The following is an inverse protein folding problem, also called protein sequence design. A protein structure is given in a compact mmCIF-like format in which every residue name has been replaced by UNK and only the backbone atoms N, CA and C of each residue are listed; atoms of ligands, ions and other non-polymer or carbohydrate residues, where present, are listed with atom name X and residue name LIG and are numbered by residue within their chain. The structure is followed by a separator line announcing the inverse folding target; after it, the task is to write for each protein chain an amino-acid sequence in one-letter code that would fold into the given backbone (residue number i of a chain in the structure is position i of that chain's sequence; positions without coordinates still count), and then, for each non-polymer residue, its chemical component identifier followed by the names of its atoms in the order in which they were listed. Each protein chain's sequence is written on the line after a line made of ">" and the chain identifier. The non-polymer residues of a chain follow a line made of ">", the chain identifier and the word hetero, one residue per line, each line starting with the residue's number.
data_IF_419683161510
#
_entry.id   IF_419683161510
#
_cell.length_a   1.000
_cell.length_b   1.000
_cell.length_c   1.000
_cell.angle_alpha   90.00
_cell.angle_beta   90.00
_cell.angle_gamma   90.00
#
_symmetry.space_group_name_H-M   'P 1'
#
loop_
_entity.id
_entity.type
_entity.pdbx_description
1 polymer ?
#
# COMPACT_ATOMS: atom_id res chain seq x y z
N UNK A 1 4.40 3.41 -25.19
CA UNK A 1 3.91 4.74 -25.39
C UNK A 1 4.92 5.16 -26.50
N UNK A 2 5.56 5.16 -26.64
CA UNK A 2 6.83 5.47 -27.41
C UNK A 2 7.52 6.93 -26.90
N UNK A 3 7.18 6.88 -25.45
CA UNK A 3 8.25 7.75 -24.89
C UNK A 3 9.56 7.08 -25.19
N UNK A 4 10.95 8.27 -25.29
CA UNK A 4 12.35 7.24 -25.14
C UNK A 4 13.01 8.57 -24.13
N UNK A 5 12.56 8.43 -22.47
CA UNK A 5 12.81 9.33 -21.43
C UNK A 5 14.68 9.11 -21.82
N UNK A 6 15.24 8.30 -21.76
CA UNK A 6 16.79 7.49 -21.78
C UNK A 6 17.50 8.82 -22.81
N UNK A 7 16.64 8.92 -24.00
CA UNK A 7 17.52 9.72 -25.22
C UNK A 7 17.62 11.26 -24.91
N UNK A 8 16.00 11.60 -24.51
CA UNK A 8 15.80 13.18 -24.03
C UNK A 8 16.90 13.42 -23.03
N UNK A 9 16.92 12.69 -21.94
CA UNK A 9 17.74 12.98 -21.12
C UNK A 9 19.07 13.34 -21.37
N UNK A 10 19.80 11.82 -22.11
CA UNK A 10 21.37 12.04 -22.61
C UNK A 10 21.71 13.17 -23.55
N UNK A 11 20.67 13.47 -24.42
CA UNK A 11 20.44 14.89 -24.91
C UNK A 11 20.01 16.19 -24.96
N UNK A 12 20.18 16.44 -23.23
CA UNK A 12 19.73 17.32 -22.83
C UNK A 12 18.37 18.09 -23.19
N UNK A 13 17.49 17.45 -24.02
CA UNK A 13 16.30 18.02 -24.11
C UNK A 13 15.10 18.29 -22.91
N UNK A 14 15.35 17.62 -22.34
CA UNK A 14 14.11 17.77 -20.77
C UNK A 14 15.59 18.13 -19.52
N UNK A 15 15.19 18.58 -18.18
CA UNK A 15 15.76 19.16 -17.55
C UNK A 15 15.22 18.78 -16.42
N UNK A 16 14.15 17.54 -16.40
CA UNK A 16 13.90 16.97 -15.59
C UNK A 16 12.90 16.11 -16.05
N UNK A 17 12.42 14.98 -15.61
CA UNK A 17 11.59 13.53 -15.33
C UNK A 17 10.74 13.65 -13.87
N UNK A 18 9.23 13.61 -14.36
CA UNK A 18 8.26 12.92 -13.28
C UNK A 18 7.65 11.38 -13.12
N UNK A 19 7.96 11.17 -12.83
CA UNK A 19 7.58 9.55 -13.44
C UNK A 19 6.17 9.32 -11.99
N UNK A 20 5.55 8.98 -13.02
CA UNK A 20 3.89 8.62 -12.60
C UNK A 20 3.22 7.31 -12.96
N UNK A 21 2.01 7.36 -12.08
CA UNK A 21 0.98 6.27 -12.24
C UNK A 21 0.12 7.23 -12.80
N UNK A 22 -0.88 7.30 -13.92
CA UNK A 22 -1.78 7.81 -14.84
C UNK A 22 -2.59 8.70 -13.79
N UNK A 23 -3.33 8.34 -13.03
CA UNK A 23 -3.97 8.78 -11.71
C UNK A 23 -4.23 8.82 -10.21
N UNK A 24 -3.36 7.55 -9.82
CA UNK A 24 -3.60 7.16 -8.74
C UNK A 24 -2.20 7.50 -7.80
N UNK A 25 -2.22 7.57 -6.83
CA UNK A 25 -0.88 7.42 -6.04
C UNK A 25 -0.53 6.05 -5.78
N UNK A 26 0.80 5.93 -6.48
CA UNK A 26 1.71 4.69 -6.91
C UNK A 26 2.70 4.63 -5.83
N UNK A 27 2.93 3.39 -4.72
CA UNK A 27 3.81 3.32 -3.65
C UNK A 27 4.57 2.86 -4.91
N UNK A 28 4.35 1.72 -5.33
CA UNK A 28 5.31 0.92 -6.51
C UNK A 28 6.33 1.66 -7.82
N UNK A 29 6.06 2.92 -7.60
CA UNK A 29 7.18 3.72 -8.34
C UNK A 29 8.61 3.27 -8.02
N UNK A 30 9.32 3.11 -9.15
CA UNK A 30 10.47 2.39 -9.13
C UNK A 30 11.02 3.45 -9.00
N UNK A 31 11.50 4.85 -8.70
CA UNK A 31 12.24 5.98 -8.36
C UNK A 31 13.84 5.91 -9.10
N UNK A 32 14.62 5.10 -8.51
CA UNK A 32 15.71 4.74 -8.58
C UNK A 32 15.88 4.19 -10.24
N UNK A 33 14.89 4.11 -10.91
CA UNK A 33 14.94 3.72 -12.19
C UNK A 33 15.13 4.94 -12.87
N UNK A 34 14.30 5.56 -12.75
CA UNK A 34 14.77 7.06 -13.22
C UNK A 34 16.55 7.97 -13.17
N UNK A 35 16.21 7.89 -11.58
CA UNK A 35 17.64 8.39 -10.78
C UNK A 35 18.76 7.96 -11.72
N UNK A 36 18.99 6.57 -11.61
CA UNK A 36 19.87 5.88 -13.00
C UNK A 36 19.94 6.68 -14.50
N UNK A 37 18.77 6.60 -14.84
CA UNK A 37 18.70 7.45 -15.63
C UNK A 37 19.28 8.79 -16.19
N UNK A 38 19.26 9.80 -14.79
CA UNK A 38 19.67 11.18 -14.90
C UNK A 38 21.08 11.30 -14.02
N UNK A 39 21.74 10.19 -13.67
CA UNK A 39 23.01 10.10 -13.01
C UNK A 39 23.93 10.82 -14.04
N UNK A 40 24.88 11.46 -13.51
CA UNK A 40 26.22 12.60 -14.68
C UNK A 40 25.17 13.39 -15.27
N UNK A 41 24.00 13.75 -15.22
CA UNK A 41 23.09 14.87 -16.26
C UNK A 41 22.16 15.79 -15.01
N UNK A 42 22.18 17.30 -15.74
CA UNK A 42 21.63 18.37 -14.82
C UNK A 42 19.96 17.53 -14.78
N UNK A 43 19.34 17.01 -15.02
CA UNK A 43 18.24 15.95 -14.84
C UNK A 43 17.57 16.07 -14.06
N UNK A 44 17.04 16.30 -13.56
CA UNK A 44 16.13 16.25 -11.64
C UNK A 44 15.11 15.04 -12.08
N UNK A 45 14.92 14.42 -10.90
CA UNK A 45 13.77 13.48 -10.82
C UNK A 45 12.89 13.48 -9.45
N UNK A 46 11.35 13.69 -10.03
CA UNK A 46 10.33 14.58 -9.60
C UNK A 46 9.48 13.59 -9.15
N UNK A 47 9.48 12.74 -9.00
CA UNK A 47 8.38 11.29 -8.53
C UNK A 47 7.25 12.04 -8.10
N UNK A 48 5.78 11.76 -8.90
CA UNK A 48 4.31 12.41 -8.63
C UNK A 48 3.67 11.66 -7.43
N UNK A 49 3.46 12.70 -6.93
CA UNK A 49 1.98 12.72 -5.80
C UNK A 49 0.88 13.01 -6.29
N UNK A 50 -0.26 11.65 -6.32
CA UNK A 50 -1.70 12.33 -6.12
C UNK A 50 -2.70 12.51 -5.53
N UNK A 51 -3.85 12.69 -4.87
CA UNK A 51 -4.57 13.18 -3.47
C UNK A 51 -5.07 12.14 -3.30
N UNK A 52 -5.20 10.56 -3.95
CA UNK A 52 -5.98 9.54 -3.70
C UNK A 52 -5.10 8.33 -4.14
N UNK A 53 -5.93 7.18 -4.36
CA UNK A 53 -5.74 5.92 -4.66
C UNK A 53 -7.36 5.01 -5.24
N UNK A 54 -7.23 4.71 -5.88
CA UNK A 54 -8.76 3.92 -6.30
C UNK A 54 -8.90 2.45 -5.29
N UNK A 55 -10.01 3.09 -5.00
CA UNK A 55 -10.79 1.87 -4.11
C UNK A 55 -11.18 0.82 -4.86
N UNK A 56 -10.47 -0.57 -4.54
CA UNK A 56 -10.35 -1.77 -5.64
C UNK A 56 -11.81 -2.71 -5.54
N UNK A 57 -12.39 -2.76 -4.30
CA UNK A 57 -13.30 -3.68 -4.34
C UNK A 57 -14.48 -3.22 -5.18
N UNK A 58 -14.99 -4.31 -6.32
CA UNK A 58 -16.04 -4.30 -7.25
C UNK A 58 -17.23 -4.56 -6.28
N UNK A 59 -17.87 -3.53 -6.31
CA UNK A 59 -18.98 -3.50 -5.98
C UNK A 59 -20.29 -3.97 -6.34
N UNK A 60 -19.80 -4.20 -7.60
CA UNK A 60 -20.56 -4.59 -8.28
C UNK A 60 -20.85 -5.98 -8.69
N UNK A 61 -20.01 -7.06 -7.92
CA UNK A 61 -19.75 -8.14 -8.24
C UNK A 61 -20.11 -9.08 -6.66
N UNK A 62 -19.92 -8.18 -5.38
CA UNK A 62 -20.00 -8.18 -4.17
C UNK A 62 -21.88 -7.46 -3.63
N UNK A 63 -21.92 -7.22 -4.30
CA UNK A 63 -23.34 -6.08 -4.00
C UNK A 63 -24.47 -6.11 -5.47
N UNK A 64 -24.81 -7.53 -6.12
CA UNK A 64 -25.65 -7.60 -6.43
C UNK A 64 -26.88 -6.71 -6.20
N UNK A 65 -27.13 -6.97 -5.09
CA UNK A 65 -28.34 -6.52 -4.49
C UNK A 65 -28.79 -5.28 -3.70
N UNK A 66 -28.21 -4.69 -5.08
CA UNK A 66 -28.26 -2.66 -4.60
C UNK A 66 -28.52 -2.30 -6.06
N UNK A 67 -29.84 -1.68 -6.85
CA UNK A 67 -30.07 -1.39 -8.00
C UNK A 67 -29.30 -0.06 -8.58
N UNK A 68 -28.19 0.69 -8.13
CA UNK A 68 -28.17 1.82 -8.36
C UNK A 68 -26.13 1.64 -8.10
N UNK A 69 -25.38 1.46 -8.72
CA UNK A 69 -23.97 1.03 -8.49
C UNK A 69 -23.75 2.45 -8.28
N UNK A 70 -23.08 2.42 -6.67
CA UNK A 70 -22.70 4.21 -6.28
C UNK A 70 -20.67 4.12 -7.64
N UNK A 71 -20.84 5.71 -7.76
CA UNK A 71 -20.34 5.76 -9.11
C UNK A 71 -18.70 5.94 -8.58
N UNK A 72 -17.65 6.23 -9.40
CA UNK A 72 -16.34 6.49 -9.54
C UNK A 72 -16.01 7.53 -8.47
N UNK A 73 -16.52 7.72 -6.97
CA UNK A 73 -16.51 8.58 -5.58
C UNK A 73 -16.35 7.87 -4.84
N UNK A 74 -15.38 6.27 -4.78
CA UNK A 74 -14.65 6.32 -3.56
C UNK A 74 -13.03 6.02 -3.94
N UNK A 75 -12.47 7.51 -3.35
CA UNK A 75 -11.53 8.14 -3.56
C UNK A 75 -10.84 8.09 -2.32
N UNK A 76 -9.66 7.31 -1.91
CA UNK A 76 -8.54 6.76 -0.79
C UNK A 76 -7.91 8.08 -0.57
N UNK A 77 -7.95 8.91 0.12
CA UNK A 77 -7.44 10.13 0.54
C UNK A 77 -6.81 9.31 1.59
N UNK A 78 -5.17 9.84 1.60
CA UNK A 78 -4.45 9.20 2.39
C UNK A 78 -4.11 10.14 3.69
N UNK A 79 -3.75 9.30 4.64
CA UNK A 79 -3.14 10.14 6.15
C UNK A 79 -2.11 11.05 5.62
N UNK A 80 -1.42 11.81 7.12
CA UNK A 80 -0.46 12.53 6.84
C UNK A 80 1.18 11.66 6.89
N UNK A 81 0.51 10.33 8.21
CA UNK A 81 1.95 9.34 7.79
C UNK A 81 1.94 8.85 6.79
N UNK A 82 1.18 8.40 5.92
CA UNK A 82 0.35 7.29 4.55
C UNK A 82 1.68 7.92 3.28
N UNK A 83 1.41 9.46 3.47
CA UNK A 83 1.95 10.38 2.37
C UNK A 83 3.65 10.62 2.22
N UNK A 84 3.82 10.64 3.93
CA UNK A 84 5.37 10.40 4.66
C UNK A 84 6.17 9.23 4.46
N UNK A 85 4.98 8.11 4.22
CA UNK A 85 5.91 6.82 4.02
C UNK A 85 5.90 6.80 2.70
N UNK A 86 5.26 6.97 1.69
CA UNK A 86 5.36 7.34 0.10
C UNK A 86 6.44 8.19 -0.22
N UNK A 87 6.63 9.20 0.27
CA UNK A 87 7.61 10.28 0.30
C UNK A 87 9.23 10.01 0.74
N UNK A 88 9.52 9.41 2.16
CA UNK A 88 10.08 8.35 2.14
C UNK A 88 11.31 7.45 1.42
N UNK A 89 9.98 6.88 0.66
CA UNK A 89 10.47 5.61 -0.47
C UNK A 89 11.35 6.82 -1.56
N UNK A 90 10.49 7.37 -1.70
CA UNK A 90 10.90 8.86 -3.33
C UNK A 90 12.96 9.64 -2.63
N UNK A 91 12.77 9.53 -1.55
CA UNK A 91 13.71 10.32 -0.63
C UNK A 91 14.95 9.27 -0.72
N UNK A 92 14.97 8.29 -0.10
CA UNK A 92 16.07 6.80 -0.59
C UNK A 92 16.37 6.49 -1.58
N UNK A 93 15.39 6.64 -2.64
CA UNK A 93 15.43 6.25 -4.47
C UNK A 93 15.95 6.96 -5.03
N UNK A 94 16.59 8.09 -4.74
CA UNK A 94 17.27 9.18 -5.46
C UNK A 94 16.16 10.45 -6.06
N UNK A 95 14.70 10.58 -5.73
CA UNK A 95 14.28 12.04 -6.25
C UNK A 95 14.99 13.14 -5.51
N UNK A 96 14.96 13.90 -6.37
CA UNK A 96 15.82 15.69 -6.07
C UNK A 96 14.53 16.21 -5.48
N UNK A 97 13.27 15.82 -5.93
CA UNK A 97 11.63 16.82 -5.09
C UNK A 97 10.55 15.72 -5.48
N UNK A 98 9.62 16.88 -6.01
CA UNK A 98 8.18 15.77 -6.09
C UNK A 98 7.59 16.46 -6.93
N UNK A 99 6.56 16.25 -7.88
CA UNK A 99 5.46 16.50 -8.91
C UNK A 99 4.44 16.64 -7.71
N UNK A 100 3.27 17.50 -7.61
CA UNK A 100 1.96 17.05 -7.56
C UNK A 100 0.69 17.22 -8.32
N UNK A 101 0.59 16.45 -8.83
CA UNK A 101 -0.65 15.93 -9.83
C UNK A 101 -2.24 15.87 -8.91
N UNK A 102 -3.49 16.38 -10.23
CA UNK A 102 -4.73 16.43 -9.65
C UNK A 102 -5.44 17.30 -8.36
N UNK A 103 -4.22 17.84 -7.25
CA UNK A 103 -4.77 18.27 -6.08
C UNK A 103 -5.47 19.60 -6.47
N UNK A 104 -5.46 20.27 -7.27
CA UNK A 104 -6.72 21.94 -7.72
C UNK A 104 -8.23 21.01 -8.36
N UNK A 105 -7.75 19.64 -8.84
CA UNK A 105 -9.71 19.75 -9.85
C UNK A 105 -9.79 18.78 -8.99
N UNK A 106 -9.06 17.77 -8.20
CA UNK A 106 -10.36 16.78 -7.76
C UNK A 106 -10.16 16.47 -6.27
N UNK A 107 -9.29 17.56 -5.58
CA UNK A 107 -9.96 17.74 -4.34
C UNK A 107 -10.03 19.71 -3.88
N UNK A 108 -11.32 20.05 -4.64
CA UNK A 108 -11.50 21.56 -4.72
C UNK A 108 -12.51 21.34 -3.46
N UNK A 109 -13.30 20.70 -2.72
CA UNK A 109 -14.53 20.16 -1.67
C UNK A 109 -13.59 20.17 -0.13
N UNK A 110 -11.95 19.72 -0.46
CA UNK A 110 -11.42 19.67 0.67
C UNK A 110 -10.07 20.36 0.79
N UNK A 111 -10.20 21.27 0.64
CA UNK A 111 -8.94 22.35 1.05
C UNK A 111 -8.22 22.46 1.96
N UNK A 112 -8.22 21.62 3.22
CA UNK A 112 -8.01 21.42 4.55
C UNK A 112 -7.21 19.99 4.14
N UNK A 113 -7.45 18.64 3.31
CA UNK A 113 -6.54 17.71 2.96
C UNK A 113 -5.41 18.48 2.50
N UNK A 114 -5.72 18.76 1.20
CA UNK A 114 -4.26 19.85 -0.06
C UNK A 114 -3.63 20.71 1.14
N UNK A 115 -3.72 21.33 1.90
CA UNK A 115 -3.03 22.18 2.85
C UNK A 115 -2.08 21.09 3.50
N UNK A 116 -2.56 19.83 4.10
CA UNK A 116 -1.86 19.20 5.11
C UNK A 116 -0.60 18.42 4.22
N UNK A 117 -1.61 17.67 3.25
CA UNK A 117 -0.81 16.79 2.40
C UNK A 117 0.70 17.49 1.97
N UNK A 118 0.57 19.29 1.38
CA UNK A 118 1.19 19.99 1.14
C UNK A 118 2.25 20.48 1.97
N UNK A 119 1.88 20.27 3.17
CA UNK A 119 2.54 20.43 4.52
C UNK A 119 3.94 19.18 4.48
N UNK A 120 3.55 17.96 4.44
CA UNK A 120 3.97 16.83 4.73
C UNK A 120 5.25 16.85 3.48
N UNK A 121 4.76 17.19 1.74
CA UNK A 121 5.39 17.45 0.96
C UNK A 121 6.78 18.44 1.49
N UNK A 122 6.74 19.51 2.17
CA UNK A 122 7.57 20.00 2.17
C UNK A 122 8.43 19.86 3.39
N UNK A 123 8.34 18.79 4.04
CA UNK A 123 9.46 18.61 5.04
C UNK A 123 10.27 17.93 4.08
N UNK A 124 11.68 18.32 4.76
CA UNK A 124 13.21 17.64 4.54
C UNK A 124 12.88 16.26 4.57
N UNK A 125 13.85 15.60 3.88
CA UNK A 125 13.72 14.30 4.15
C UNK A 125 14.58 13.73 6.02
N UNK A 126 15.04 14.50 6.31
CA UNK A 126 15.38 14.04 7.39
C UNK A 126 14.24 14.14 8.46
N UNK A 127 13.00 15.50 8.45
CA UNK A 127 12.24 15.56 9.11
C UNK A 127 11.07 14.25 8.84
N UNK A 128 10.71 14.05 7.63
CA UNK A 128 10.41 12.82 7.10
C UNK A 128 10.54 11.78 7.68
N UNK A 129 11.83 11.25 7.64
CA UNK A 129 12.79 10.15 8.35
C UNK A 129 12.37 10.02 9.48
N UNK A 130 12.60 11.66 11.09
CA UNK A 130 12.35 11.36 12.17
C UNK A 130 11.08 11.12 12.11
N UNK A 131 9.99 11.30 11.47
CA UNK A 131 8.46 11.22 12.30
C UNK A 131 7.59 9.74 12.03
N UNK A 132 6.52 9.78 12.51
CA UNK A 132 5.98 8.84 11.98
C UNK A 132 5.95 8.47 10.68
N UNK A 133 5.45 7.37 9.76
CA UNK A 133 4.88 6.83 8.67
C UNK A 133 4.70 5.70 8.79
N UNK A 134 3.43 5.56 7.08
CA UNK A 134 2.83 4.46 6.93
C UNK A 134 3.15 4.21 5.57
N UNK A 135 3.61 3.22 5.40
CA UNK A 135 3.92 2.45 3.95
C UNK A 135 2.47 1.78 3.61
N UNK A 136 2.24 2.40 2.44
CA UNK A 136 0.64 1.39 2.07
C UNK A 136 0.42 1.03 0.65
N UNK A 137 0.81 -0.07 1.23
CA UNK A 137 0.66 -0.82 -0.52
C UNK A 137 -0.89 -1.30 -1.13
N UNK A 138 -1.07 -0.33 -2.31
CA UNK A 138 -2.49 -0.76 -2.50
C UNK A 138 -2.64 -1.37 -3.91
N UNK A 139 -3.91 -1.94 -4.85
CA UNK A 139 -3.61 -2.35 -5.97
C UNK A 139 -4.83 -1.06 -6.34
N UNK A 140 -3.96 -0.21 -7.35
CA UNK A 140 -4.11 0.83 -8.24
C UNK A 140 -4.96 0.61 -9.32
N UNK A 141 -5.04 -0.54 -9.70
CA UNK A 141 -5.67 -0.97 -11.21
C UNK A 141 -6.41 -2.16 -10.70
N UNK A 142 -7.74 -2.35 -11.32
CA UNK A 142 -8.22 -4.00 -11.68
C UNK A 142 -7.57 -5.16 -12.33
N UNK A 143 -6.58 -4.28 -13.11
CA UNK A 143 -6.10 -5.02 -14.50
C UNK A 143 -4.70 -5.35 -13.77
N UNK A 144 -3.96 -6.63 -14.27
CA UNK A 144 -2.41 -6.38 -13.61
C UNK A 144 -1.47 -5.84 -15.03
N UNK A 145 -2.31 -4.54 -15.96
CA UNK A 145 -1.48 -3.27 -16.21
C UNK A 145 -2.03 -2.23 -16.29
N UNK A 146 -1.63 -1.15 -16.08
CA UNK A 146 -1.96 0.36 -15.93
C UNK A 146 -3.11 0.48 -17.36
N UNK A 147 -3.69 1.82 -17.51
CA UNK A 147 -3.79 2.43 -18.99
C UNK A 147 -2.91 2.46 -20.00
N UNK A 148 -1.56 3.10 -19.09
CA UNK A 148 -0.53 3.49 -19.20
C UNK A 148 0.37 2.06 -19.88
N UNK A 149 0.36 0.65 -19.37
CA UNK A 149 0.47 -0.20 -19.40
C UNK A 149 2.10 -0.75 -18.39
N UNK A 150 2.00 0.13 -17.56
CA UNK A 150 2.50 -0.33 -16.29
C UNK A 150 1.98 -1.81 -15.23
N UNK A 151 3.12 -2.42 -15.20
CA UNK A 151 2.30 -4.16 -14.37
C UNK A 151 2.04 -3.46 -13.07
N UNK A 152 0.75 -4.08 -12.57
CA UNK A 152 0.36 -4.58 -11.40
C UNK A 152 0.14 -5.84 -11.28
N UNK A 153 0.99 -6.67 -12.20
CA UNK A 153 0.85 -7.92 -10.92
C UNK A 153 1.70 -8.37 -9.84
N UNK A 154 1.21 -8.89 -8.55
CA UNK A 154 1.46 -9.18 -6.90
C UNK A 154 1.30 -7.93 -6.47
N UNK A 155 0.53 -6.84 -7.27
CA UNK A 155 -0.49 -5.61 -6.08
C UNK A 155 -1.40 -6.23 -5.46
N UNK A 156 -1.69 -7.46 -5.88
CA UNK A 156 -3.37 -8.18 -5.37
C UNK A 156 -2.99 -10.26 -5.34
N UNK A 157 -3.07 -10.39 -4.44
CA UNK A 157 -2.80 -11.95 -3.98
C UNK A 157 -3.87 -12.58 -4.07
N UNK A 158 -3.78 -13.71 -5.44
CA UNK A 158 -5.35 -14.75 -5.66
C UNK A 158 -4.60 -16.11 -5.08
N UNK A 159 -5.07 -16.60 -3.88
CA UNK A 159 -4.58 -18.40 -3.70
C UNK A 159 -5.39 -18.77 -3.49
N UNK A 160 -5.81 -19.92 -4.14
CA UNK A 160 -5.82 -21.52 -3.71
C UNK A 160 -5.29 -22.28 -2.42
N UNK A 161 -5.81 -23.45 -1.72
CA UNK A 161 -5.24 -24.45 -1.20
C UNK A 161 -3.73 -24.50 -1.35
N UNK A 162 -3.08 -25.03 -0.23
CA UNK A 162 -1.48 -25.05 -0.56
C UNK A 162 -1.00 -24.83 -1.52
N UNK A 163 -1.14 -23.58 -2.39
CA UNK A 163 -0.04 -22.47 -2.68
C UNK A 163 0.52 -21.20 -2.24
N UNK A 164 1.64 -21.28 -1.64
CA UNK A 164 2.49 -19.84 -1.35
C UNK A 164 2.00 -19.07 -1.84
N UNK A 165 2.01 -17.61 -1.77
CA UNK A 165 1.58 -16.03 -2.41
C UNK A 165 2.86 -15.36 -1.68
N UNK A 166 3.30 -14.53 -2.51
CA UNK A 166 4.40 -13.54 -1.72
C UNK A 166 3.95 -12.13 -2.57
N UNK A 167 3.93 -11.34 -1.18
CA UNK A 167 3.48 -9.95 -1.47
C UNK A 167 4.74 -8.92 -1.73
N UNK A 168 5.12 -8.53 -2.32
CA UNK A 168 6.54 -7.55 -2.64
C UNK A 168 6.15 -6.04 -2.26
N UNK A 169 6.82 -5.77 -1.32
CA UNK A 169 6.74 -3.95 -0.85
C UNK A 169 7.93 -3.89 -0.37
N UNK A 170 8.02 -1.99 0.16
CA UNK A 170 9.50 -1.74 0.49
C UNK A 170 9.01 -0.83 1.40
N UNK A 171 10.59 -0.52 2.07
CA UNK A 171 9.82 0.50 3.08
C UNK A 171 11.59 1.03 3.51
N UNK A 172 11.53 2.30 2.96
CA UNK A 172 12.52 3.30 3.17
C UNK A 172 12.68 3.54 4.65
N UNK A 173 12.86 2.26 5.48
CA UNK A 173 13.08 2.53 7.42
C UNK A 173 14.68 1.94 6.87
N UNK A 174 15.45 2.80 7.75
CA UNK A 174 17.21 1.90 7.94
C UNK A 174 17.15 1.08 8.87
N UNK A 175 18.13 0.35 8.49
CA UNK A 175 19.03 -0.43 9.43
C UNK A 175 19.23 0.19 10.57
N UNK A 176 19.31 1.13 11.25
CA UNK A 176 19.22 1.70 12.62
C UNK A 176 18.44 2.02 13.58
N UNK A 177 17.20 1.73 12.78
CA UNK A 177 16.17 2.50 13.52
C UNK A 177 15.16 1.44 13.81
N UNK A 178 15.00 1.50 15.20
CA UNK A 178 14.16 0.14 16.02
C UNK A 178 12.59 -0.60 14.98
N UNK A 179 12.79 -1.55 14.76
CA UNK A 179 11.38 -2.12 13.79
C UNK A 179 10.11 -2.33 15.27
N UNK A 180 9.80 -0.22 15.63
CA UNK A 180 8.83 -0.15 16.59
C UNK A 180 7.39 0.41 15.71
N UNK A 181 6.63 -0.56 15.40
CA UNK A 181 6.02 -0.76 14.24
C UNK A 181 4.40 -1.93 13.82
N UNK A 182 3.67 -1.76 12.85
CA UNK A 182 2.91 -2.54 13.05
C UNK A 182 2.82 -2.94 11.41
N UNK A 183 2.82 -4.16 11.05
CA UNK A 183 2.31 -4.52 9.59
C UNK A 183 0.58 -5.20 9.75
N UNK A 184 0.25 -4.63 8.67
CA UNK A 184 -1.44 -4.66 8.67
C UNK A 184 -1.86 -5.28 7.15
N UNK A 185 -2.76 -6.06 7.37
CA UNK A 185 -3.40 -6.38 5.88
C UNK A 185 -4.65 -7.50 6.33
N UNK A 186 -5.31 -7.79 5.12
CA UNK A 186 -6.96 -8.26 4.92
C UNK A 186 -6.40 -9.68 4.55
N UNK A 187 -6.99 -10.92 4.76
CA UNK A 187 -7.15 -12.03 3.92
C UNK A 187 -8.62 -12.33 3.85
N UNK A 188 -9.29 -11.95 2.53
CA UNK A 188 -10.52 -12.43 2.40
C UNK A 188 -10.84 -13.75 1.93
N UNK A 189 -12.02 -14.96 2.23
CA UNK A 189 -12.66 -15.75 2.11
C UNK A 189 -11.71 -16.68 2.63
N UNK A 190 -10.98 -16.50 3.90
CA UNK A 190 -10.48 -17.38 4.87
C UNK A 190 -12.27 -17.64 6.11
N UNK A 191 -12.06 -18.85 6.17
CA UNK A 191 -13.23 -18.98 6.65
C UNK A 191 -12.37 -19.51 8.62
N UNK A 192 -13.35 -19.49 9.64
CA UNK A 192 -13.15 -19.54 10.96
C UNK A 192 -11.99 -20.80 10.87
N UNK A 193 -11.89 -21.91 10.69
CA UNK A 193 -11.20 -22.94 10.87
C UNK A 193 -10.17 -22.97 9.98
N UNK A 194 -9.90 -21.94 8.74
CA UNK A 194 -8.72 -21.71 7.90
C UNK A 194 -7.56 -21.18 8.85
N UNK A 195 -6.10 -21.81 8.63
CA UNK A 195 -5.07 -21.56 8.84
C UNK A 195 -3.61 -21.08 7.76
N UNK A 196 -3.65 -19.43 8.22
CA UNK A 196 -2.62 -19.03 6.97
C UNK A 196 -1.04 -19.29 7.93
N UNK A 197 0.01 -19.74 7.62
CA UNK A 197 1.31 -19.86 7.68
C UNK A 197 1.90 -18.15 7.21
N UNK A 198 2.77 -17.88 7.79
CA UNK A 198 3.08 -16.47 6.85
C UNK A 198 4.53 -16.47 7.40
N UNK A 199 5.56 -15.63 6.90
CA UNK A 199 6.70 -15.74 6.65
C UNK A 199 7.41 -14.41 6.44
N UNK A 200 8.08 -13.53 6.71
CA UNK A 200 8.31 -11.97 6.49
C UNK A 200 9.89 -12.07 6.15
N UNK A 201 10.63 -11.81 4.89
CA UNK A 201 11.99 -11.79 4.91
C UNK A 201 12.39 -13.34 4.66
N UNK A 202 11.83 -14.02 4.05
CA UNK A 202 11.78 -15.91 4.26
C UNK A 202 11.81 -16.12 5.82
N UNK A 203 11.68 -15.30 6.70
CA UNK A 203 11.95 -15.98 7.71
C UNK A 203 10.24 -16.14 8.52
N UNK A 204 10.38 -17.20 9.58
CA UNK A 204 8.61 -17.59 9.86
C UNK A 204 8.19 -16.44 10.62
N UNK A 205 7.06 -15.56 10.99
CA UNK A 205 6.68 -14.73 11.91
C UNK A 205 6.15 -15.81 13.28
N UNK A 206 6.53 -14.91 14.12
CA UNK A 206 6.59 -15.52 15.33
C UNK A 206 5.05 -15.50 16.11
N UNK A 207 4.73 -16.99 16.25
CA UNK A 207 2.88 -16.65 16.78
C UNK A 207 2.77 -15.30 17.86
N UNK A 208 3.60 -14.98 18.88
CA UNK A 208 3.65 -13.92 19.60
C UNK A 208 3.45 -12.66 19.16
N UNK A 209 4.20 -12.78 17.86
CA UNK A 209 3.96 -11.36 16.76
C UNK A 209 2.50 -10.95 16.30
N UNK A 210 2.06 -12.14 15.77
CA UNK A 210 0.33 -12.29 15.17
C UNK A 210 -0.79 -12.35 16.06
N UNK A 211 -1.48 -11.10 15.39
CA UNK A 211 -2.81 -10.68 15.83
C UNK A 211 -3.70 -11.22 14.63
N UNK A 212 -4.69 -11.41 15.25
CA UNK A 212 -5.58 -11.68 13.84
C UNK A 212 -6.86 -11.43 14.78
N UNK A 213 -7.70 -10.55 13.72
CA UNK A 213 -9.03 -10.44 14.35
C UNK A 213 -9.81 -10.39 12.80
N UNK A 214 -11.27 -10.99 13.43
CA UNK A 214 -12.31 -11.47 11.96
C UNK A 214 -13.87 -10.67 12.10
N UNK A 215 -13.89 -10.85 11.09
CA UNK A 215 -14.82 -9.45 10.84
C UNK A 215 -15.68 -10.77 9.74
N UNK A 216 -17.36 -10.63 10.15
CA UNK A 216 -18.10 -12.10 9.57
C UNK A 216 -19.59 -10.73 8.49
N UNK A 217 -18.91 -9.39 9.14
CA UNK A 217 -20.30 -8.92 8.54
C UNK A 217 -19.54 -8.06 7.42
N UNK A 218 -20.30 -7.04 6.44
CA UNK A 218 -20.03 -6.10 5.50
C UNK A 218 -20.70 -5.14 6.19
N UNK A 219 -19.93 -4.53 6.94
CA UNK A 219 -19.99 -3.15 7.37
C UNK A 219 -19.62 -1.53 6.49
N UNK A 220 -20.05 -0.86 6.32
CA UNK A 220 -19.44 0.69 5.96
C UNK A 220 -18.28 1.22 7.52
N UNK A 221 -16.96 0.62 6.81
CA UNK A 221 -16.01 0.90 8.23
C UNK A 221 -16.85 2.25 8.78
N UNK A 222 -17.46 2.57 9.45
CA UNK A 222 -16.69 3.37 10.38
C UNK A 222 -15.45 3.55 11.42
N UNK A 223 -14.48 3.03 10.82
CA UNK A 223 -12.73 3.15 11.01
C UNK A 223 -12.86 4.49 10.64
N UNK A 224 -12.19 5.61 11.79
CA UNK A 224 -11.87 6.49 11.69
C UNK A 224 -10.50 7.03 10.38
N UNK A 225 -9.86 5.37 10.32
CA UNK A 225 -8.35 5.64 9.54
C UNK A 225 -8.78 5.19 8.11
N UNK A 226 -10.38 4.86 7.87
CA UNK A 226 -10.62 4.23 5.94
C UNK A 226 -12.29 5.19 5.98
N UNK A 227 -12.58 6.42 6.24
CA UNK A 227 -13.77 6.89 6.04
C UNK A 227 -15.04 6.41 5.12
N UNK A 228 -15.43 6.24 5.15
CA UNK A 228 -16.23 5.23 3.36
C UNK A 228 -16.19 4.12 2.88
N UNK A 229 -14.89 3.61 3.23
CA UNK A 229 -14.75 2.31 2.39
C UNK A 229 -15.43 1.27 3.09
N UNK A 230 -15.98 0.15 2.07
CA UNK A 230 -17.02 -1.35 2.56
C UNK A 230 -16.03 -1.91 2.37
N UNK A 231 -16.02 -2.77 3.88
CA UNK A 231 -14.90 -4.15 4.04
C UNK A 231 -15.58 -5.25 4.08
N UNK A 232 -15.68 -5.89 2.85
CA UNK A 232 -16.25 -7.33 2.79
C UNK A 232 -15.75 -8.39 4.34
N UNK A 233 -16.07 -9.42 4.41
CA UNK A 233 -16.12 -10.24 5.46
C UNK A 233 -14.20 -10.23 5.36
N UNK A 234 -13.39 -10.60 6.65
CA UNK A 234 -12.45 -10.69 5.82
C UNK A 234 -11.60 -11.33 7.65
N UNK A 235 -10.28 -12.05 7.52
CA UNK A 235 -9.43 -12.19 8.82
C UNK A 235 -8.43 -10.82 8.69
N UNK A 236 -8.90 -9.82 9.48
CA UNK A 236 -7.61 -9.20 9.76
C UNK A 236 -6.80 -9.17 10.62
N UNK A 237 -4.95 -9.32 9.77
CA UNK A 237 -3.99 -9.62 10.37
C UNK A 237 -2.72 -8.05 10.76
N UNK A 238 -2.71 -7.96 12.12
CA UNK A 238 -1.87 -7.19 12.62
C UNK A 238 -0.46 -8.26 12.80
N UNK A 239 1.18 -7.62 12.11
CA UNK A 239 2.02 -8.12 12.83
C UNK A 239 2.67 -7.21 13.68
N UNK A 240 3.18 -7.73 14.95
CA UNK A 240 4.61 -6.64 15.56
C UNK A 240 5.48 -6.90 14.90
N UNK A 241 6.27 -5.90 14.35
CA UNK A 241 7.35 -5.80 13.63
C UNK A 241 8.42 -5.76 15.06
N UNK A 242 8.47 -5.44 16.32
CA UNK A 242 9.71 -5.36 17.07
C UNK A 242 10.23 -6.77 17.32
N UNK A 243 8.85 -7.82 17.03
CA UNK A 243 9.82 -9.16 17.11
C UNK A 243 9.97 -10.41 15.83
N UNK A 244 9.91 -9.11 15.05
CA UNK A 244 10.15 -9.97 13.38
C UNK A 244 11.30 -9.20 12.94
N UNK A 245 11.91 -9.77 11.61
CA UNK A 245 12.84 -9.55 11.02
C UNK A 245 13.29 -7.86 10.58
N UNK A 246 14.26 -7.01 10.84
CA UNK A 246 14.06 -5.70 10.77
C UNK A 246 13.93 -5.62 9.08
N UNK A 247 13.06 -4.86 8.74
CA UNK A 247 12.62 -3.92 7.29
C UNK A 247 13.68 -2.73 6.79
N UNK A 248 14.03 -3.14 5.66
CA UNK A 248 14.67 -2.27 5.35
C UNK A 248 14.99 -2.70 3.71
N UNK A 249 14.40 -1.80 2.58
CA UNK A 249 14.68 -1.74 1.16
C UNK A 249 13.36 -2.58 0.62
N UNK A 250 13.38 -3.62 -0.37
CA UNK A 250 12.85 -4.24 -0.42
C UNK A 250 12.54 -5.30 0.02
N UNK A 251 11.21 -5.54 0.50
CA UNK A 251 10.56 -6.57 1.29
C UNK A 251 9.66 -8.17 0.98
N UNK A 252 9.21 -9.25 1.30
CA UNK A 252 8.21 -10.15 1.04
C UNK A 252 7.72 -10.72 2.39
N UNK A 253 6.35 -10.04 2.05
CA UNK A 253 5.20 -11.41 2.88
C UNK A 253 5.03 -12.53 2.34
N UNK A 254 5.31 -13.92 2.36
CA UNK A 254 4.37 -15.27 1.97
C UNK A 254 3.79 -15.40 2.86
N UNK A 255 2.80 -16.10 2.56
CA UNK A 255 1.32 -16.16 2.89
C UNK A 255 1.13 -17.97 2.38
N UNK A 256 1.29 -18.94 3.52
CA UNK A 256 1.11 -20.58 2.77
C UNK A 256 -0.35 -21.00 3.57
N UNK A 257 -1.03 -21.17 3.01
CA UNK A 257 -2.36 -22.07 3.18
C UNK A 257 -1.95 -23.60 4.12
N UNK A 258 -1.84 -23.27 5.10
CA UNK A 258 -1.65 -24.24 5.70
C UNK A 258 -2.87 -25.44 6.09
N UNK A 259 -4.01 -24.78 6.45
CA UNK A 259 -5.10 -25.74 6.61
C UNK A 259 -6.50 -24.74 5.67
N UNK A 260 -7.06 -25.52 5.37
CA UNK A 260 -8.21 -25.15 4.57
C UNK A 260 -9.60 -26.17 4.66
N UNK A 261 -11.04 -25.55 4.69
CA UNK A 261 -11.75 -25.88 5.06
C UNK A 261 -11.99 -26.63 3.37
N UNK A 262 -12.47 -28.44 3.73
CA UNK A 262 -12.93 -29.13 2.39
C UNK A 262 -14.28 -28.25 1.11
N UNK A 263 -15.15 -27.62 2.25
CA UNK A 263 -16.20 -27.43 1.52
C UNK A 263 -16.10 -26.04 1.23
N UNK A 264 -15.06 -25.20 0.82
CA UNK A 264 -14.44 -23.96 0.38
C UNK A 264 -14.02 -23.84 -0.65
N UNK A 265 -14.76 -23.71 -1.79
CA UNK A 265 -13.90 -23.96 -3.23
C UNK A 265 -13.66 -22.53 -3.77
N UNK A 266 -13.76 -20.79 -2.77
CA UNK A 266 -13.47 -19.85 -3.41
C UNK A 266 -11.93 -19.78 -3.07
N UNK A 267 -11.24 -18.99 -4.23
CA UNK A 267 -10.05 -18.59 -3.96
C UNK A 267 -9.91 -17.30 -2.51
N UNK A 268 -9.04 -17.65 -2.08
CA UNK A 268 -8.13 -16.35 -1.10
C UNK A 268 -7.53 -15.16 -1.73
N UNK A 269 -8.19 -13.99 -1.07
CA UNK A 269 -7.14 -13.09 -1.90
C UNK A 269 -6.87 -11.79 -0.29
N UNK A 270 -5.89 -11.61 -0.67
CA UNK A 270 -4.89 -10.10 0.04
C UNK A 270 -5.04 -8.74 -1.01
N UNK A 271 -5.23 -8.29 -0.78
CA UNK A 271 -5.13 -6.47 -1.46
C UNK A 271 -4.24 -6.03 -1.08
N UNK A 272 -4.08 -5.66 0.29
CA UNK A 272 -3.57 -4.44 0.55
C UNK A 272 -2.62 -4.90 1.80
N UNK A 273 -1.35 -3.92 2.24
CA UNK A 273 -0.62 -4.16 3.01
C UNK A 273 -0.06 -3.02 4.21
N UNK A 274 -0.01 -2.65 4.74
CA UNK A 274 -0.14 -1.17 5.42
C UNK A 274 1.07 -1.69 6.45
N UNK A 275 2.17 -0.75 6.68
CA UNK A 275 3.68 -0.92 6.97
C UNK A 275 3.42 0.24 8.09
N UNK A 276 2.86 0.50 9.19
CA UNK A 276 3.09 1.56 10.02
C UNK A 276 4.43 1.52 11.08
N UNK A 277 5.25 2.99 11.10
CA UNK A 277 6.32 3.08 11.65
C UNK A 277 6.72 4.27 12.49
N UNK A 278 7.02 3.51 13.57
CA UNK A 278 6.85 4.87 14.67
C UNK A 278 5.92 4.87 15.26
N UNK A 279 5.21 3.15 14.98
CA UNK A 279 3.34 3.55 15.82
C UNK A 279 3.14 3.69 17.32
N UNK A 280 2.03 4.94 17.71
CA UNK A 280 1.83 5.17 18.68
C UNK A 280 0.49 4.35 19.45
N UNK A 281 0.20 3.08 18.86
CA UNK A 281 -1.29 2.46 19.83
C UNK A 281 -2.18 2.41 18.94
N UNK A 282 -2.39 2.74 17.60
CA UNK A 282 -4.23 2.41 16.61
C UNK A 282 -4.13 0.80 16.72
N UNK A 283 -4.28 0.20 17.72
CA UNK A 283 -4.93 -1.29 17.12
C UNK A 283 -6.04 -1.24 16.29
N UNK A 284 -5.70 -2.27 14.85
CA UNK A 284 -7.00 -2.35 14.45
C UNK A 284 -8.19 -2.97 15.13
N UNK A 285 -9.50 -2.00 15.45
CA UNK A 285 -10.36 -2.56 16.14
C UNK A 285 -11.61 -3.55 16.06
N UNK A 286 -11.10 -3.19 14.35
CA UNK A 286 -12.76 -4.26 13.48
C UNK A 286 -12.17 -5.32 13.36
N UNK A 287 -13.69 -6.09 14.48
CA UNK A 287 -13.40 -7.35 13.93
C UNK A 287 -13.81 -8.20 16.05
N UNK A 288 -13.58 -9.24 15.84
CA UNK A 288 -13.90 -10.14 17.00
C UNK A 288 -12.37 -11.07 17.08
N UNK A 289 -12.01 -11.07 18.57
CA UNK A 289 -10.78 -12.12 18.39
C UNK A 289 -11.37 -13.80 18.39
N UNK A 290 -10.58 -14.62 18.24
CA UNK A 290 -10.96 -16.21 18.83
C UNK A 290 -10.69 -15.86 20.40
N UNK A 291 -11.40 -16.90 21.20
CA UNK A 291 -10.89 -17.29 22.18
C UNK A 291 -9.99 -18.15 22.22
N UNK A 292 -8.49 -18.30 23.20
CA UNK A 292 -7.28 -19.11 22.85
C UNK A 292 -7.76 -20.49 23.30
N UNK A 293 -7.56 -21.30 22.58
CA UNK A 293 -8.05 -22.85 22.42
C UNK A 293 -7.81 -23.31 23.72
#
# INVERSE_FOLDING_TARGET
>A
MGLDPATWIRQGWVDYVAPSDFMWLDYGTRVEDYAALCEGTDCGVYPCINPFAAEWVNHRDVNAYTPNPVNFNRRVFFSDEQLRGCLRNYDQWGADGIYTFNFCCETIDNPDFVRRAHAVAKETPQQRRSTQASYFFLPIWRRDHSPSGAEQVGRTLHFGPQQPVTFLFRVAHGADIPNSGRLRFRVYNLHDLDRVEMALNGQAIPPAAIFDRRKTNIHVAADTRYPGMHIPPHIAYEIDLALCPLLAGDNQLQLTPAKRGSAIGSECMLEAIEVDVGWNGTLQTVGYPLDPP
#
